data_IF_348594123107
#
_entry.id   IF_348594123107
#
_cell.length_a   1.000
_cell.length_b   1.000
_cell.length_c   1.000
_cell.angle_alpha   90.00
_cell.angle_beta   90.00
_cell.angle_gamma   90.00
#
_symmetry.space_group_name_H-M   'P 1'
#
loop_
_entity.id
_entity.type
_entity.pdbx_description
1 polymer ?
#
# COMPACT_ATOMS: atom_id res chain seq x y z
N UNK A 1 -37.56 -12.00 13.98
CA UNK A 1 -39.08 -12.65 14.82
C UNK A 1 -39.63 -11.13 15.01
N UNK A 2 -40.49 -11.40 14.17
CA UNK A 2 -41.56 -9.85 14.62
C UNK A 2 -42.95 -10.60 14.69
N UNK A 3 -43.59 -11.18 15.94
CA UNK A 3 -44.95 -11.70 15.91
C UNK A 3 -44.65 -13.39 15.21
N UNK A 4 -45.27 -13.38 14.24
CA UNK A 4 -46.24 -14.70 13.28
C UNK A 4 -44.80 -14.58 12.25
N UNK A 5 -44.25 -13.35 11.84
CA UNK A 5 -43.82 -12.61 10.83
C UNK A 5 -42.18 -13.55 11.35
N UNK A 6 -40.97 -14.49 10.52
CA UNK A 6 -40.18 -14.72 10.31
C UNK A 6 -39.09 -14.49 9.10
N UNK A 7 -37.65 -14.03 9.21
CA UNK A 7 -37.11 -12.85 7.91
C UNK A 7 -35.63 -14.32 8.85
N UNK A 8 -34.93 -14.34 7.45
CA UNK A 8 -33.98 -15.23 7.98
C UNK A 8 -32.96 -14.60 6.30
N UNK A 9 -31.72 -14.30 6.51
CA UNK A 9 -30.46 -13.71 5.50
C UNK A 9 -30.09 -15.00 5.46
N UNK A 10 -30.67 -15.56 3.90
CA UNK A 10 -29.49 -16.39 3.83
C UNK A 10 -28.31 -16.14 1.99
N UNK A 11 -26.99 -16.91 3.09
CA UNK A 11 -25.78 -16.27 2.63
C UNK A 11 -25.48 -17.24 1.77
N UNK A 12 -24.67 -17.00 0.35
CA UNK A 12 -24.14 -18.35 -0.31
C UNK A 12 -22.48 -17.40 -1.06
N UNK A 13 -22.09 -17.38 -1.85
CA UNK A 13 -20.72 -16.95 -2.35
C UNK A 13 -21.16 -15.76 -3.58
N UNK A 14 -22.34 -15.81 -3.94
CA UNK A 14 -23.02 -14.25 -4.90
C UNK A 14 -23.51 -13.50 -4.25
N UNK A 15 -23.69 -13.66 -2.99
CA UNK A 15 -24.40 -12.64 -2.13
C UNK A 15 -25.38 -13.07 -0.60
N UNK A 16 -26.11 -12.16 -0.82
CA UNK A 16 -27.58 -12.70 0.97
C UNK A 16 -29.52 -12.24 -0.15
N UNK A 17 -29.76 -13.36 0.13
CA UNK A 17 -31.32 -12.75 -0.37
C UNK A 17 -31.73 -13.24 1.26
N UNK A 18 -33.13 -12.16 1.30
CA UNK A 18 -33.88 -12.50 2.52
C UNK A 18 -34.96 -13.77 2.34
N UNK A 19 -35.22 -14.57 3.33
CA UNK A 19 -36.07 -15.06 3.27
C UNK A 19 -37.57 -15.06 4.11
N UNK A 20 -38.44 -15.03 3.93
CA UNK A 20 -39.83 -14.53 4.32
C UNK A 20 -40.69 -15.91 4.47
N UNK A 21 -41.08 -15.85 5.68
CA UNK A 21 -42.37 -17.20 5.92
C UNK A 21 -43.00 -16.08 7.09
N UNK A 22 -44.45 -16.26 6.76
CA UNK A 22 -45.36 -15.33 7.01
C UNK A 22 -46.84 -15.96 7.52
N UNK A 23 -47.95 -15.62 7.81
CA UNK A 23 -49.23 -16.45 8.20
C UNK A 23 -49.97 -17.23 7.15
N UNK A 24 -49.38 -16.79 6.18
CA UNK A 24 -50.11 -17.97 5.15
C UNK A 24 -49.02 -18.95 4.15
N UNK A 25 -47.59 -19.23 5.49
CA UNK A 25 -46.86 -19.99 5.34
C UNK A 25 -47.26 -21.25 6.12
N UNK A 26 -47.13 -22.85 5.74
CA UNK A 26 -46.97 -23.56 6.49
C UNK A 26 -46.77 -23.98 7.98
N UNK A 27 -47.41 -24.41 8.92
CA UNK A 27 -47.23 -23.88 10.14
C UNK A 27 -45.77 -25.10 10.51
N UNK A 28 -45.42 -26.27 10.02
CA UNK A 28 -44.19 -27.12 9.83
C UNK A 28 -43.28 -26.21 9.05
N UNK A 29 -43.31 -25.15 8.08
CA UNK A 29 -42.00 -24.66 7.90
C UNK A 29 -41.87 -23.67 8.71
N UNK A 30 -42.64 -22.38 9.32
CA UNK A 30 -42.35 -21.33 10.25
C UNK A 30 -41.85 -22.22 11.44
N UNK A 31 -42.03 -23.34 12.14
CA UNK A 31 -41.65 -23.98 13.50
C UNK A 31 -40.35 -24.00 13.12
N UNK A 32 -39.75 -24.97 11.80
CA UNK A 32 -38.60 -24.96 11.16
C UNK A 32 -38.03 -23.71 11.36
N UNK A 33 -38.22 -22.78 10.74
CA UNK A 33 -37.67 -21.57 10.06
C UNK A 33 -37.09 -20.45 12.40
N UNK A 34 -38.08 -21.21 13.01
CA UNK A 34 -37.70 -20.51 14.36
C UNK A 34 -36.54 -21.27 15.00
N UNK A 35 -36.33 -22.62 14.45
CA UNK A 35 -35.13 -23.29 15.31
C UNK A 35 -33.79 -22.95 14.55
N UNK A 36 -33.92 -22.11 13.50
CA UNK A 36 -32.78 -22.05 13.07
C UNK A 36 -32.01 -20.82 13.67
N UNK A 37 -30.53 -21.30 13.34
CA UNK A 37 -29.68 -20.22 13.81
C UNK A 37 -28.51 -19.76 13.17
N UNK A 38 -27.50 -18.59 13.51
CA UNK A 38 -26.36 -18.15 12.57
C UNK A 38 -25.55 -19.24 11.94
N UNK A 39 -25.38 -19.04 11.30
CA UNK A 39 -24.19 -19.91 9.96
C UNK A 39 -24.79 -21.55 10.09
N UNK A 40 -26.23 -22.20 10.21
CA UNK A 40 -26.86 -22.72 9.83
C UNK A 40 -26.93 -23.20 8.57
N UNK A 41 -26.48 -24.52 7.90
CA UNK A 41 -26.25 -24.45 6.47
C UNK A 41 -27.92 -25.01 6.22
N UNK A 42 -28.78 -24.26 5.07
CA UNK A 42 -30.23 -24.06 5.10
C UNK A 42 -30.53 -24.81 3.18
N UNK A 43 -31.36 -25.17 3.27
CA UNK A 43 -32.00 -25.32 1.54
C UNK A 43 -33.47 -24.79 1.50
N UNK A 44 -33.99 -23.85 1.00
CA UNK A 44 -34.64 -22.88 0.92
C UNK A 44 -35.64 -23.35 -0.72
N UNK A 45 -36.47 -23.73 -0.81
CA UNK A 45 -37.46 -23.63 -2.09
C UNK A 45 -38.63 -22.12 -1.77
N UNK A 46 -38.92 -21.58 -2.80
CA UNK A 46 -40.01 -21.07 -2.66
C UNK A 46 -40.16 -19.95 -4.08
N UNK A 47 -40.78 -19.33 -3.71
CA UNK A 47 -41.53 -18.15 -5.16
C UNK A 47 -40.70 -16.75 -4.35
N UNK A 48 -40.16 -16.05 -5.69
CA UNK A 48 -39.14 -14.84 -5.29
C UNK A 48 -40.39 -13.80 -5.48
N UNK A 49 -40.35 -12.36 -4.53
CA UNK A 49 -41.48 -11.70 -4.37
C UNK A 49 -40.42 -10.20 -4.35
N UNK A 50 -41.56 -9.12 -4.62
CA UNK A 50 -41.01 -7.78 -4.26
C UNK A 50 -41.06 -7.96 -2.84
N UNK A 51 -40.01 -7.29 -2.29
CA UNK A 51 -40.40 -6.35 -0.91
C UNK A 51 -40.97 -5.40 -0.77
N UNK A 52 -42.52 -5.81 0.21
CA UNK A 52 -42.78 -4.85 0.88
C UNK A 52 -42.36 -3.21 0.98
N UNK A 53 -41.29 -3.59 1.81
CA UNK A 53 -39.73 -2.76 2.61
C UNK A 53 -38.48 -2.59 1.78
N UNK A 54 -38.63 -2.32 0.82
CA UNK A 54 -36.87 -2.09 -0.11
C UNK A 54 -35.84 -2.02 1.04
N UNK A 55 -34.63 -3.10 1.09
CA UNK A 55 -33.49 -2.83 1.57
C UNK A 55 -32.41 -2.16 0.61
N UNK A 56 -32.10 -0.80 0.73
CA UNK A 56 -31.10 -0.15 -0.22
C UNK A 56 -29.66 -0.31 -0.06
N UNK A 57 -29.31 -1.56 1.03
CA UNK A 57 -27.78 -1.13 1.13
C UNK A 57 -27.67 -3.19 0.93
N UNK A 58 -28.58 -3.99 0.65
CA UNK A 58 -28.17 -5.21 -0.14
C UNK A 58 -29.09 -5.06 -1.54
N UNK A 59 -27.69 -5.74 -2.55
CA UNK A 59 -27.61 -5.76 -4.05
C UNK A 59 -28.89 -6.21 -4.04
N UNK A 60 -30.02 -7.17 -3.35
CA UNK A 60 -31.16 -7.85 -3.70
C UNK A 60 -31.93 -7.45 -2.65
N UNK A 61 -31.81 -6.45 -2.36
CA UNK A 61 -32.85 -5.46 -1.40
C UNK A 61 -34.36 -5.17 -1.86
N UNK A 62 -34.71 -5.53 -2.71
CA UNK A 62 -35.65 -5.13 -3.55
C UNK A 62 -36.48 -6.73 -3.62
N UNK A 63 -36.29 -7.54 -3.69
CA UNK A 63 -36.82 -9.21 -3.08
C UNK A 63 -36.29 -9.55 -2.40
N UNK A 64 -37.45 -10.87 -2.16
CA UNK A 64 -37.22 -11.59 -1.19
C UNK A 64 -37.91 -12.95 -1.46
N UNK A 65 -37.66 -13.96 -1.18
CA UNK A 65 -37.91 -15.41 -1.49
C UNK A 65 -39.37 -15.70 0.15
N UNK A 66 -40.35 -15.93 -0.37
CA UNK A 66 -41.28 -16.73 -0.23
C UNK A 66 -41.45 -18.09 0.33
N UNK A 67 -41.29 -18.79 1.47
CA UNK A 67 -40.10 -19.90 1.14
C UNK A 67 -41.98 -20.82 1.42
N UNK A 68 -41.77 -22.05 0.86
CA UNK A 68 -42.71 -23.08 0.87
C UNK A 68 -42.01 -24.43 1.36
N UNK A 69 -41.03 -24.69 1.59
CA UNK A 69 -39.96 -25.33 1.72
C UNK A 69 -38.86 -25.35 2.42
N UNK A 70 -38.12 -25.63 3.42
CA UNK A 70 -36.87 -24.94 4.25
C UNK A 70 -36.66 -26.63 4.83
N UNK A 71 -35.59 -26.96 4.59
CA UNK A 71 -34.38 -28.02 5.22
C UNK A 71 -33.60 -27.66 5.82
N UNK A 72 -32.84 -28.13 6.81
CA UNK A 72 -31.76 -27.37 7.73
C UNK A 72 -30.52 -28.55 7.44
N UNK A 73 -29.97 -28.99 6.01
CA UNK A 73 -28.58 -29.43 6.16
C UNK A 73 -27.96 -29.72 7.09
N UNK A 74 -27.27 -28.83 7.55
CA UNK A 74 -26.37 -29.25 9.04
C UNK A 74 -26.56 -27.83 9.79
N UNK A 75 -26.55 -28.11 11.16
CA UNK A 75 -26.52 -27.28 12.30
C UNK A 75 -24.92 -27.17 12.84
N UNK A 76 -24.20 -25.61 12.85
CA UNK A 76 -23.76 -24.82 13.40
C UNK A 76 -23.62 -24.91 14.97
N UNK A 77 -22.50 -25.04 15.20
CA UNK A 77 -22.06 -24.16 16.69
C UNK A 77 -22.13 -22.76 16.71
N UNK A 78 -22.66 -22.05 17.97
CA UNK A 78 -22.46 -20.63 17.43
C UNK A 78 -21.47 -20.35 17.31
N UNK A 79 -21.26 -19.26 16.73
CA UNK A 79 -19.37 -18.83 16.11
C UNK A 79 -19.48 -17.86 17.51
N UNK A 80 -17.63 -17.71 17.44
CA UNK A 80 -17.22 -17.09 18.44
C UNK A 80 -17.15 -15.08 18.64
N UNK A 81 -17.94 -15.34 17.27
CA UNK A 81 -17.98 -13.55 16.35
C UNK A 81 -19.17 -13.29 16.02
N UNK A 82 -19.52 -12.20 15.54
CA UNK A 82 -20.52 -12.58 14.23
C UNK A 82 -19.73 -11.55 12.71
N UNK A 83 -20.28 -12.64 11.73
CA UNK A 83 -19.88 -11.86 10.66
C UNK A 83 -20.36 -11.26 9.93
N UNK A 84 -19.67 -9.78 10.32
CA UNK A 84 -19.91 -8.63 9.54
C UNK A 84 -18.68 -8.14 9.27
N UNK A 85 -19.13 -7.20 8.40
CA UNK A 85 -17.70 -6.18 7.87
C UNK A 85 -17.11 -5.37 8.98
N UNK A 86 -18.46 -4.61 9.14
CA UNK A 86 -18.31 -3.39 11.03
C UNK A 86 -18.23 -5.01 12.38
N UNK A 87 -17.29 -4.68 12.65
CA UNK A 87 -16.58 -5.52 13.94
C UNK A 87 -15.71 -4.91 14.57
N UNK A 88 -15.90 -5.13 16.11
CA UNK A 88 -15.08 -4.84 16.98
C UNK A 88 -14.23 -5.54 17.45
N UNK A 89 -14.85 -6.93 17.04
CA UNK A 89 -14.04 -8.59 17.91
C UNK A 89 -12.11 -8.23 17.08
N UNK A 90 -11.27 -8.63 18.16
CA UNK A 90 -9.97 -8.50 18.19
C UNK A 90 -9.52 -9.40 17.13
N UNK A 91 -8.22 -8.52 16.78
CA UNK A 91 -7.65 -9.55 15.90
C UNK A 91 -7.03 -10.72 15.64
N UNK A 92 -6.87 -11.29 17.02
CA UNK A 92 -5.82 -12.19 17.62
C UNK A 92 -7.38 -13.45 17.45
N UNK A 93 -8.25 -13.29 17.84
CA UNK A 93 -9.41 -13.61 17.88
C UNK A 93 -10.16 -14.34 16.60
N UNK A 94 -10.06 -13.14 15.31
CA UNK A 94 -10.21 -14.07 14.31
C UNK A 94 -8.97 -14.29 13.42
N UNK A 95 -8.35 -13.98 13.63
CA UNK A 95 -7.04 -14.59 13.26
C UNK A 95 -7.20 -16.29 13.34
N UNK A 96 -7.51 -16.71 14.89
CA UNK A 96 -7.96 -18.20 15.50
C UNK A 96 -8.84 -18.64 14.65
N UNK A 97 -9.72 -18.24 14.31
CA UNK A 97 -11.23 -18.80 13.55
C UNK A 97 -10.98 -18.11 12.03
N UNK A 98 -9.67 -18.04 11.54
CA UNK A 98 -9.77 -17.88 10.14
C UNK A 98 -10.88 -17.55 9.24
N UNK A 99 -11.16 -18.90 9.14
CA UNK A 99 -12.09 -20.02 8.27
C UNK A 99 -13.44 -19.11 8.70
N UNK A 100 -13.80 -18.51 9.40
CA UNK A 100 -14.71 -17.90 9.88
C UNK A 100 -15.01 -16.17 8.89
N UNK A 101 -13.74 -15.68 9.71
CA UNK A 101 -13.08 -14.47 9.13
C UNK A 101 -13.33 -14.18 7.95
N UNK A 102 -12.91 -15.13 7.50
CA UNK A 102 -13.10 -15.19 5.77
C UNK A 102 -14.59 -14.76 4.87
N UNK A 103 -15.44 -15.46 5.94
CA UNK A 103 -16.27 -15.25 5.37
C UNK A 103 -17.16 -13.99 5.34
N UNK A 104 -16.31 -13.04 5.43
CA UNK A 104 -16.76 -11.61 5.77
C UNK A 104 -16.48 -10.70 4.10
N UNK A 105 -17.59 -10.31 3.59
CA UNK A 105 -17.84 -9.80 2.50
C UNK A 105 -16.24 -8.96 2.04
N UNK A 106 -15.79 -8.33 2.69
CA UNK A 106 -14.65 -7.88 2.16
C UNK A 106 -13.60 -8.49 2.18
N UNK A 107 -13.30 -9.59 2.81
CA UNK A 107 -12.32 -10.08 2.88
C UNK A 107 -12.36 -11.64 1.80
N UNK A 108 -13.55 -11.87 1.55
CA UNK A 108 -14.12 -12.65 -0.14
C UNK A 108 -13.38 -11.50 -0.90
N UNK A 109 -14.34 -10.87 -1.09
CA UNK A 109 -13.90 -9.44 -2.26
C UNK A 109 -12.37 -9.33 -2.04
N UNK A 110 -11.33 -9.04 -1.43
CA UNK A 110 -10.33 -9.59 -1.64
C UNK A 110 -9.50 -10.69 -2.00
N UNK A 111 -10.00 -11.74 -1.80
CA UNK A 111 -9.13 -12.64 -2.55
C UNK A 111 -9.95 -13.20 -3.91
N UNK A 112 -11.07 -12.48 -3.98
CA UNK A 112 -11.66 -13.15 -5.38
C UNK A 112 -11.19 -12.09 -6.08
N UNK A 113 -10.87 -10.43 -5.83
CA UNK A 113 -10.05 -9.29 -6.85
C UNK A 113 -8.83 -10.56 -7.03
N UNK A 114 -7.75 -11.20 -5.95
CA UNK A 114 -6.68 -11.32 -6.04
C UNK A 114 -6.53 -12.59 -7.15
N UNK A 115 -7.36 -13.68 -7.14
CA UNK A 115 -8.08 -14.46 -8.21
C UNK A 115 -8.27 -14.21 -9.45
N UNK A 116 -8.51 -13.10 -9.52
CA UNK A 116 -9.18 -11.81 -11.16
C UNK A 116 -8.27 -11.18 -11.64
N UNK A 117 -6.63 -10.60 -10.84
CA UNK A 117 -5.48 -10.13 -11.10
C UNK A 117 -4.70 -10.98 -11.14
N UNK A 118 -4.53 -12.18 -11.03
CA UNK A 118 -3.84 -13.67 -10.99
C UNK A 118 -3.80 -14.11 -12.68
N UNK A 119 -5.64 -14.60 -12.94
CA UNK A 119 -6.36 -14.61 -14.19
C UNK A 119 -5.91 -13.47 -15.38
N UNK A 120 -6.47 -12.16 -15.18
CA UNK A 120 -6.08 -11.07 -16.06
C UNK A 120 -4.60 -10.98 -16.65
N UNK A 121 -3.38 -10.83 -15.42
CA UNK A 121 -2.37 -11.16 -15.82
C UNK A 121 -1.57 -12.34 -16.68
N UNK A 122 -2.22 -13.66 -16.75
CA UNK A 122 -2.29 -14.80 -17.43
C UNK A 122 -2.47 -14.36 -18.86
N UNK A 123 -4.01 -13.69 -19.10
CA UNK A 123 -4.24 -12.93 -20.11
C UNK A 123 -3.68 -12.30 -20.94
N UNK A 124 -3.28 -11.12 -20.22
CA UNK A 124 -2.54 -10.89 -20.90
C UNK A 124 -1.08 -10.71 -20.86
N UNK A 125 -0.23 -11.48 -20.32
CA UNK A 125 1.06 -12.15 -20.89
C UNK A 125 0.86 -13.12 -22.35
N UNK A 126 0.02 -14.12 -21.86
CA UNK A 126 -0.39 -15.02 -22.80
C UNK A 126 -0.24 -14.73 -24.29
N UNK A 127 -1.29 -13.18 -24.28
CA UNK A 127 -1.64 -12.96 -25.62
C UNK A 127 -0.25 -11.43 -26.04
N UNK A 128 0.50 -11.29 -25.19
CA UNK A 128 1.58 -11.04 -25.56
C UNK A 128 2.90 -11.51 -26.06
N UNK A 129 2.19 -13.12 -26.01
CA UNK A 129 3.51 -14.09 -26.43
C UNK A 129 4.74 -14.72 -25.58
N UNK A 130 4.30 -14.27 -23.96
CA UNK A 130 4.84 -14.99 -23.16
C UNK A 130 4.23 -16.26 -23.12
N UNK A 131 5.73 -17.17 -22.61
CA UNK A 131 5.37 -18.59 -22.15
C UNK A 131 5.71 -18.81 -20.73
N UNK A 132 4.42 -18.95 -19.97
CA UNK A 132 4.40 -19.52 -18.35
C UNK A 132 5.10 -21.07 -18.08
N UNK A 133 5.97 -20.15 -17.44
CA UNK A 133 6.87 -21.53 -16.94
C UNK A 133 6.75 -21.65 -15.27
N UNK A 134 6.36 -22.49 -14.50
CA UNK A 134 7.00 -22.79 -13.32
C UNK A 134 8.29 -23.58 -13.28
N UNK A 135 8.83 -22.64 -11.87
CA UNK A 135 10.20 -22.93 -11.73
C UNK A 135 10.26 -23.81 -10.27
N UNK A 136 11.11 -24.38 -10.17
CA UNK A 136 11.77 -26.06 -8.74
C UNK A 136 11.53 -24.77 -7.64
N UNK A 137 10.50 -25.10 -6.45
CA UNK A 137 10.33 -24.41 -5.25
C UNK A 137 11.68 -25.15 -4.02
N UNK A 138 12.20 -26.30 -4.66
CA UNK A 138 13.25 -26.82 -3.51
C UNK A 138 14.76 -26.68 -4.15
N UNK A 139 15.19 -25.54 -4.14
CA UNK A 139 16.72 -25.50 -5.29
C UNK A 139 17.68 -25.04 -4.37
N UNK A 140 18.80 -25.19 -4.79
CA UNK A 140 20.30 -24.64 -4.15
C UNK A 140 19.78 -23.16 -3.54
N UNK A 141 20.81 -22.44 -2.08
CA UNK A 141 20.81 -21.36 -2.31
C UNK A 141 21.34 -20.46 -3.03
N UNK A 142 21.09 -19.40 -3.24
CA UNK A 142 21.76 -18.30 -4.38
C UNK A 142 21.62 -16.98 -2.96
N UNK A 143 22.61 -16.21 -3.74
CA UNK A 143 22.70 -14.75 -3.17
C UNK A 143 22.12 -13.99 -3.43
N UNK A 144 21.16 -13.42 -3.53
CA UNK A 144 20.48 -12.44 -3.61
C UNK A 144 19.85 -11.77 -2.75
N UNK A 145 20.50 -11.18 -1.65
CA UNK A 145 20.41 -9.98 -0.95
C UNK A 145 19.49 -10.52 0.58
N UNK A 146 18.53 -11.21 0.34
CA UNK A 146 18.32 -11.80 1.72
C UNK A 146 18.49 -12.73 1.98
N UNK A 147 18.08 -12.77 3.20
CA UNK A 147 18.27 -14.89 3.65
C UNK A 147 17.63 -15.54 3.53
N UNK A 148 17.92 -16.38 2.98
CA UNK A 148 17.12 -17.72 2.54
C UNK A 148 16.62 -18.65 3.77
N UNK A 149 15.25 -19.50 3.24
CA UNK A 149 14.83 -20.20 4.20
C UNK A 149 15.06 -21.82 3.34
N UNK A 150 15.82 -22.26 4.75
CA UNK A 150 16.42 -23.48 4.73
C UNK A 150 15.69 -24.92 4.69
N UNK A 151 15.45 -25.85 3.89
CA UNK A 151 14.91 -27.34 4.39
C UNK A 151 16.23 -28.18 4.33
N UNK A 152 15.98 -29.23 5.89
CA UNK A 152 17.15 -30.02 5.35
C UNK A 152 16.56 -30.57 5.07
N UNK A 153 18.09 -31.56 3.95
CA UNK A 153 17.80 -32.90 3.33
C UNK A 153 17.86 -34.32 4.21
N UNK A 154 16.55 -34.93 4.01
CA UNK A 154 16.47 -36.13 4.70
C UNK A 154 17.43 -37.28 3.81
N UNK A 155 17.80 -36.88 2.60
CA UNK A 155 18.48 -38.39 2.40
C UNK A 155 20.10 -38.22 2.69
N UNK A 156 20.86 -36.51 2.38
CA UNK A 156 22.18 -36.04 2.47
C UNK A 156 22.04 -35.57 3.46
N UNK A 157 22.45 -35.79 4.23
CA UNK A 157 22.82 -34.97 5.97
C UNK A 157 24.28 -34.41 5.63
N UNK A 158 23.62 -32.99 6.62
CA UNK A 158 24.33 -32.20 6.57
C UNK A 158 23.68 -30.94 5.36
N UNK A 159 22.99 -31.39 4.74
CA UNK A 159 22.83 -30.68 2.97
C UNK A 159 21.53 -29.99 3.23
N UNK A 160 21.09 -29.02 2.94
CA UNK A 160 19.63 -28.14 2.61
C UNK A 160 19.43 -27.51 1.36
N UNK A 161 17.96 -27.85 1.17
CA UNK A 161 17.84 -26.90 -0.14
C UNK A 161 17.56 -25.47 0.54
N UNK A 162 17.42 -25.16 -0.35
CA UNK A 162 16.95 -23.25 -0.05
C UNK A 162 15.23 -23.07 -0.81
N UNK A 163 14.62 -22.27 -0.14
CA UNK A 163 12.90 -22.07 -1.01
C UNK A 163 13.66 -20.79 -2.14
N UNK A 164 13.19 -20.26 -2.78
CA UNK A 164 13.48 -19.51 -3.55
C UNK A 164 13.29 -17.83 -2.81
N UNK A 165 14.25 -16.95 -3.46
CA UNK A 165 14.11 -15.60 -3.33
C UNK A 165 13.21 -14.88 -4.22
N UNK A 166 13.72 -15.62 -5.75
CA UNK A 166 13.31 -15.04 -6.96
C UNK A 166 13.26 -16.34 -8.01
N UNK A 167 12.91 -16.46 -9.19
CA UNK A 167 13.27 -17.60 -9.96
C UNK A 167 14.46 -17.10 -10.84
N UNK A 168 15.50 -16.03 -10.46
CA UNK A 168 16.36 -15.48 -10.98
C UNK A 168 17.50 -16.21 -12.27
N UNK A 169 17.59 -17.40 -11.45
CA UNK A 169 18.95 -18.11 -12.45
C UNK A 169 18.08 -19.30 -13.85
N UNK A 170 16.66 -19.48 -12.97
CA UNK A 170 15.53 -20.12 -14.05
C UNK A 170 15.46 -19.51 -15.11
N UNK A 171 15.19 -18.20 -14.98
CA UNK A 171 14.77 -17.42 -15.99
C UNK A 171 15.92 -17.04 -17.12
N UNK A 172 16.62 -16.96 -16.49
CA UNK A 172 17.84 -16.90 -17.17
C UNK A 172 18.09 -17.46 -18.10
N UNK A 173 18.37 -19.15 -17.30
CA UNK A 173 18.31 -20.30 -18.37
C UNK A 173 17.44 -20.60 -19.56
N UNK A 174 16.38 -20.28 -18.90
CA UNK A 174 15.29 -19.85 -19.83
C UNK A 174 14.92 -19.21 -21.20
N UNK A 175 16.07 -17.80 -21.12
CA UNK A 175 16.32 -17.00 -21.98
C UNK A 175 17.41 -18.11 -22.93
N UNK A 176 18.43 -17.85 -22.04
CA UNK A 176 19.38 -19.24 -23.03
C UNK A 176 19.17 -20.14 -23.71
N UNK A 177 17.88 -21.04 -23.09
CA UNK A 177 17.16 -21.67 -24.09
C UNK A 177 16.43 -21.90 -25.36
N UNK A 178 16.46 -20.17 -25.42
CA UNK A 178 15.41 -19.67 -26.45
C UNK A 178 13.71 -19.55 -26.25
N UNK A 179 13.67 -19.07 -25.12
CA UNK A 179 12.17 -19.15 -25.04
C UNK A 179 11.92 -17.81 -25.19
N UNK A 180 13.06 -16.74 -25.27
CA UNK A 180 12.36 -15.22 -25.29
C UNK A 180 11.92 -14.59 -24.37
N UNK A 181 10.67 -15.20 -23.80
CA UNK A 181 9.69 -14.11 -23.60
C UNK A 181 8.90 -15.39 -22.20
N UNK A 182 9.54 -15.09 -21.14
CA UNK A 182 8.94 -16.06 -19.89
C UNK A 182 7.92 -15.15 -19.20
N UNK A 183 6.96 -15.52 -18.40
CA UNK A 183 6.10 -15.26 -17.35
C UNK A 183 6.39 -16.36 -16.12
N UNK A 184 5.93 -15.86 -14.84
CA UNK A 184 5.81 -16.57 -13.93
C UNK A 184 5.11 -16.00 -12.50
N UNK A 185 3.94 -16.67 -11.96
CA UNK A 185 3.32 -15.99 -10.80
C UNK A 185 4.16 -16.50 -9.87
N UNK A 186 5.55 -15.87 -9.66
CA UNK A 186 6.61 -17.05 -8.87
C UNK A 186 6.30 -16.58 -6.98
N UNK A 187 6.03 -17.85 -6.25
CA UNK A 187 5.77 -17.95 -4.45
C UNK A 187 7.63 -17.51 -4.89
N UNK A 188 7.82 -16.61 -3.70
CA UNK A 188 9.00 -16.45 -3.44
C UNK A 188 8.95 -15.71 -1.68
N UNK A 189 10.33 -16.34 -1.04
CA UNK A 189 10.32 -16.21 0.03
C UNK A 189 11.65 -15.33 0.45
N UNK A 190 11.53 -14.91 1.60
CA UNK A 190 12.78 -13.82 1.61
C UNK A 190 12.61 -14.16 3.32
N UNK A 191 13.49 -14.41 4.21
CA UNK A 191 13.62 -14.23 6.04
C UNK A 191 14.43 -12.76 6.45
N UNK A 192 13.44 -11.83 6.09
CA UNK A 192 13.57 -10.45 5.92
C UNK A 192 12.75 -10.24 7.19
N UNK A 193 12.92 -9.33 8.42
CA UNK A 193 12.04 -8.37 8.70
C UNK A 193 11.03 -7.69 8.37
N UNK A 194 9.69 -8.02 9.28
CA UNK A 194 8.14 -7.69 8.87
C UNK A 194 8.10 -6.14 8.72
N UNK A 195 7.61 -6.14 7.65
CA UNK A 195 7.54 -4.36 7.72
C UNK A 195 5.81 -4.02 7.17
N UNK A 196 4.79 -3.14 7.01
CA UNK A 196 3.66 -2.80 6.78
C UNK A 196 3.40 -3.62 5.53
N UNK A 197 4.54 -3.61 4.14
CA UNK A 197 4.54 -3.72 2.94
C UNK A 197 5.34 -5.25 2.38
N UNK A 198 6.16 -5.81 3.69
CA UNK A 198 6.72 -6.84 3.48
C UNK A 198 6.50 -7.73 4.07
N UNK A 199 6.65 -9.05 3.83
CA UNK A 199 6.13 -10.12 4.04
C UNK A 199 7.06 -11.58 3.72
N UNK A 200 7.34 -12.46 4.18
CA UNK A 200 8.32 -13.37 4.36
C UNK A 200 7.75 -14.33 3.06
N UNK A 201 7.00 -14.76 2.56
CA UNK A 201 6.25 -15.66 1.65
C UNK A 201 5.37 -14.42 1.23
N UNK A 202 5.41 -14.20 -0.14
CA UNK A 202 4.87 -13.04 -1.08
C UNK A 202 4.85 -14.00 -2.63
N UNK A 203 3.92 -13.02 -3.89
CA UNK A 203 3.79 -13.81 -4.90
C UNK A 203 4.71 -12.27 -5.68
N UNK A 204 5.42 -12.88 -6.74
CA UNK A 204 6.17 -11.69 -7.68
C UNK A 204 5.25 -11.96 -9.46
N UNK A 205 4.77 -11.09 -10.23
CA UNK A 205 4.74 -11.16 -11.18
C UNK A 205 5.88 -11.01 -12.02
N UNK A 206 6.51 -12.34 -12.16
CA UNK A 206 8.16 -11.98 -12.74
C UNK A 206 8.24 -12.47 -14.11
N UNK A 207 8.78 -11.79 -14.90
CA UNK A 207 9.16 -11.86 -16.80
C UNK A 207 10.53 -11.44 -16.87
N UNK A 208 10.64 -12.07 -17.77
CA UNK A 208 11.81 -12.23 -18.78
C UNK A 208 11.99 -12.04 -19.68
N UNK A 209 12.70 -11.16 -20.65
CA UNK A 209 12.64 -11.27 -22.14
C UNK A 209 14.24 -11.00 -22.91
N UNK A 210 14.17 -11.13 -24.21
CA UNK A 210 14.97 -11.57 -24.56
C UNK A 210 15.43 -10.08 -25.52
N UNK A 211 16.28 -10.07 -26.35
CA UNK A 211 16.44 -9.43 -27.26
C UNK A 211 15.41 -7.79 -27.50
N UNK A 212 15.91 -6.96 -26.30
CA UNK A 212 15.13 -5.81 -25.84
C UNK A 212 16.30 -5.16 -24.96
N UNK A 213 15.81 -3.60 -24.61
CA UNK A 213 16.43 -3.18 -24.14
C UNK A 213 15.52 -2.18 -23.05
N UNK A 214 15.96 -1.21 -22.10
CA UNK A 214 14.93 -0.63 -21.38
C UNK A 214 14.01 0.05 -21.56
N UNK A 215 13.79 0.34 -22.99
CA UNK A 215 12.43 1.18 -23.37
C UNK A 215 11.44 0.08 -23.46
N UNK A 216 11.93 -1.13 -24.25
CA UNK A 216 10.52 -2.10 -24.81
C UNK A 216 10.66 -2.87 -23.26
N UNK A 217 11.21 -2.98 -21.88
CA UNK A 217 10.82 -3.79 -20.89
C UNK A 217 9.49 -2.46 -20.05
N UNK A 218 10.25 -0.95 -20.22
CA UNK A 218 9.04 -0.35 -19.46
C UNK A 218 7.76 0.06 -20.31
N UNK A 219 7.96 -0.19 -21.34
CA UNK A 219 6.63 0.39 -22.23
C UNK A 219 5.93 -1.28 -21.91
N UNK A 220 6.37 -2.76 -22.17
CA UNK A 220 5.69 -3.89 -21.50
C UNK A 220 5.10 -3.86 -19.94
N UNK A 221 5.59 -2.76 -19.22
CA UNK A 221 5.41 -2.65 -18.11
C UNK A 221 4.17 -1.62 -18.02
N UNK A 222 4.38 -0.74 -18.49
CA UNK A 222 3.25 0.07 -18.75
C UNK A 222 1.93 -0.22 -19.31
N UNK A 223 2.03 -0.95 -20.79
CA UNK A 223 1.16 -1.70 -21.19
C UNK A 223 0.55 -2.54 -20.17
N UNK A 224 1.12 -3.38 -19.51
CA UNK A 224 0.87 -4.34 -18.48
C UNK A 224 -0.05 -3.67 -17.25
N UNK A 225 0.34 -2.72 -16.56
CA UNK A 225 -0.27 -2.04 -15.61
C UNK A 225 -2.06 -1.36 -16.10
N UNK A 226 -1.41 -0.42 -16.89
CA UNK A 226 -2.92 0.14 -17.85
C UNK A 226 -3.42 -1.30 -17.66
N UNK A 227 -3.64 -2.17 -18.57
CA UNK A 227 -4.28 -3.28 -19.07
C UNK A 227 -4.85 -3.86 -17.61
N UNK A 228 -4.18 -4.39 -16.46
CA UNK A 228 -4.60 -4.35 -15.51
C UNK A 228 -5.49 -3.49 -14.68
N UNK A 229 -5.43 -2.23 -14.48
CA UNK A 229 -6.06 -1.23 -13.68
C UNK A 229 -7.35 -1.32 -14.29
N UNK A 230 -7.33 -1.25 -15.74
CA UNK A 230 -9.09 -0.98 -16.63
C UNK A 230 -9.44 -2.20 -15.96
N UNK A 231 -9.25 -3.38 -16.47
CA UNK A 231 -9.38 -4.56 -16.36
C UNK A 231 -10.44 -5.10 -14.87
N UNK A 232 -8.84 -4.89 -13.94
CA UNK A 232 -9.66 -5.35 -12.21
C UNK A 232 -9.85 -4.06 -11.41
N UNK A 233 -10.03 -2.72 -11.86
CA UNK A 233 -10.43 -1.56 -10.67
C UNK A 233 -11.37 -0.30 -11.96
N UNK A 234 -11.20 -1.02 -13.50
CA UNK A 234 -11.77 0.14 -14.52
C UNK A 234 -11.73 1.28 -14.49
N UNK A 235 -10.20 1.64 -13.99
CA UNK A 235 -9.21 2.51 -14.04
C UNK A 235 -8.92 2.85 -15.30
N UNK A 236 -8.76 3.60 -15.65
CA UNK A 236 -8.10 4.35 -17.47
C UNK A 236 -6.27 5.02 -17.00
N UNK A 237 -5.10 4.65 -16.96
CA UNK A 237 -4.86 5.20 -16.93
C UNK A 237 -3.35 5.55 -18.28
N UNK A 238 -3.62 6.92 -17.98
CA UNK A 238 -2.85 7.84 -19.15
C UNK A 238 -1.43 7.34 -19.30
N UNK A 239 -0.96 6.87 -20.49
CA UNK A 239 0.28 6.23 -20.93
C UNK A 239 0.72 7.31 -22.39
N UNK A 240 2.16 7.66 -22.10
CA UNK A 240 2.89 6.96 -21.34
C UNK A 240 3.32 8.05 -19.88
N UNK A 241 3.54 6.83 -18.84
CA UNK A 241 3.70 7.36 -17.41
C UNK A 241 4.77 8.56 -17.65
N UNK A 242 4.64 9.47 -16.80
CA UNK A 242 6.15 10.77 -16.70
C UNK A 242 6.90 9.97 -16.28
N UNK A 243 8.04 10.66 -16.41
CA UNK A 243 9.30 9.47 -15.73
C UNK A 243 10.16 11.26 -15.20
N UNK A 244 10.72 10.22 -13.94
CA UNK A 244 11.52 11.11 -13.01
C UNK A 244 13.00 10.30 -13.15
N UNK A 245 13.86 11.22 -12.86
CA UNK A 245 15.23 10.93 -11.89
C UNK A 245 15.06 10.36 -10.79
N UNK A 246 16.15 9.66 -10.41
CA UNK A 246 16.32 8.92 -8.88
C UNK A 246 16.54 10.40 -8.17
N UNK A 247 17.49 11.32 -8.87
CA UNK A 247 17.84 12.35 -8.52
C UNK A 247 16.43 13.58 -7.82
N UNK A 248 15.83 13.79 -8.84
CA UNK A 248 15.05 14.86 -9.26
C UNK A 248 13.77 14.32 -7.95
N UNK A 249 13.48 12.61 -8.16
CA UNK A 249 12.55 12.53 -6.99
C UNK A 249 13.01 12.61 -5.25
N UNK A 250 14.14 12.66 -4.97
CA UNK A 250 15.26 12.77 -3.78
C UNK A 250 15.11 14.45 -3.74
N UNK A 251 14.98 15.42 -4.51
CA UNK A 251 15.63 16.41 -4.72
C UNK A 251 13.76 17.02 -4.35
N UNK A 252 13.09 16.82 -4.92
CA UNK A 252 11.82 17.41 -5.03
C UNK A 252 10.80 16.73 -3.74
N UNK A 253 11.06 15.84 -3.73
CA UNK A 253 9.99 14.31 -2.78
C UNK A 253 10.46 13.72 -1.49
N UNK A 254 11.98 13.76 -1.42
CA UNK A 254 12.71 13.27 -0.57
C UNK A 254 12.39 11.67 -0.39
N UNK A 255 11.85 11.29 -1.58
CA UNK A 255 11.86 9.87 -1.80
C UNK A 255 11.87 9.25 -3.23
N UNK A 256 12.75 7.69 -3.38
CA UNK A 256 12.41 7.03 -4.50
C UNK A 256 10.81 6.93 -4.31
N UNK A 257 9.65 6.85 -3.62
CA UNK A 257 8.28 6.33 -4.38
C UNK A 257 7.75 7.83 -3.25
N UNK A 258 7.71 8.69 -4.61
CA UNK A 258 6.71 9.92 -4.35
C UNK A 258 5.62 9.84 -4.59
N UNK A 259 4.96 10.48 -3.61
CA UNK A 259 3.31 10.58 -4.03
C UNK A 259 3.41 12.18 -5.02
N UNK A 260 2.92 11.96 -5.58
CA UNK A 260 2.76 13.34 -6.87
C UNK A 260 1.57 14.14 -6.86
N UNK A 261 0.50 13.30 -5.99
CA UNK A 261 -0.85 13.49 -6.51
C UNK A 261 -1.36 14.87 -5.54
N UNK A 262 -0.45 15.08 -4.76
CA UNK A 262 -0.23 16.44 -3.97
C UNK A 262 1.04 17.39 -3.76
N UNK A 263 1.17 18.59 -4.38
CA UNK A 263 2.43 19.41 -4.39
C UNK A 263 3.05 19.30 -2.78
N UNK A 264 3.66 20.52 -2.04
CA UNK A 264 4.47 20.32 -1.12
C UNK A 264 5.59 20.09 -1.10
N UNK A 265 5.98 20.30 -2.59
CA UNK A 265 7.71 19.76 -3.11
C UNK A 265 8.38 20.76 -1.78
N UNK A 266 9.68 19.56 -1.23
CA UNK A 266 11.06 20.16 -0.90
C UNK A 266 11.40 21.71 -1.47
N UNK A 267 12.35 22.61 -0.79
CA UNK A 267 12.61 23.73 -1.57
C UNK A 267 13.83 23.59 -0.69
N UNK A 268 15.50 23.89 -1.65
CA UNK A 268 16.64 24.57 -1.39
C UNK A 268 16.82 25.79 -0.76
N UNK A 269 17.07 26.31 0.03
CA UNK A 269 17.04 27.31 0.49
C UNK A 269 18.72 27.85 1.12
N UNK A 270 19.64 27.01 0.93
CA UNK A 270 21.08 27.03 1.41
C UNK A 270 21.41 28.38 0.89
N UNK A 271 21.71 28.48 -0.54
CA UNK A 271 22.15 30.00 -0.90
C UNK A 271 21.81 31.22 0.08
N UNK A 272 20.61 30.73 0.14
CA UNK A 272 19.62 32.15 0.98
C UNK A 272 20.43 32.38 2.62
N UNK A 273 20.55 30.98 3.11
CA UNK A 273 21.12 30.87 4.53
C UNK A 273 22.48 30.76 4.36
N UNK A 274 23.82 30.84 3.13
CA UNK A 274 25.02 30.85 3.38
C UNK A 274 25.31 32.26 4.73
N UNK A 275 26.16 32.11 5.29
CA UNK A 275 26.86 32.70 6.17
C UNK A 275 25.81 33.88 7.09
N UNK A 276 24.33 33.34 7.22
CA UNK A 276 23.39 33.37 8.45
C UNK A 276 24.05 33.75 9.88
N UNK A 277 23.64 34.13 10.74
CA UNK A 277 24.28 33.78 12.22
C UNK A 277 23.90 32.29 12.95
N UNK A 278 22.58 31.84 12.08
CA UNK A 278 22.60 30.67 12.96
C UNK A 278 23.25 29.29 12.33
N UNK A 279 24.35 28.81 13.23
CA UNK A 279 25.29 27.89 13.27
C UNK A 279 24.74 26.50 12.77
N UNK A 280 23.32 26.26 12.93
CA UNK A 280 23.07 24.83 12.52
C UNK A 280 22.78 25.07 11.09
N UNK A 281 22.51 25.99 10.74
CA UNK A 281 22.15 26.25 8.82
C UNK A 281 23.90 26.38 8.05
N UNK A 282 24.82 26.78 8.59
CA UNK A 282 25.47 27.60 8.40
C UNK A 282 26.80 26.56 8.32
N UNK A 283 26.57 25.57 9.18
CA UNK A 283 27.43 24.74 9.40
C UNK A 283 27.36 23.24 8.80
N UNK A 284 25.85 22.96 8.07
CA UNK A 284 25.27 21.73 7.31
C UNK A 284 25.98 22.09 5.33
N UNK A 285 25.66 23.61 5.30
CA UNK A 285 26.20 24.18 4.15
C UNK A 285 27.70 24.19 4.07
N UNK A 286 28.34 24.23 5.15
CA UNK A 286 29.67 24.33 4.71
C UNK A 286 30.47 22.80 4.48
N UNK A 287 29.78 22.15 5.38
CA UNK A 287 29.72 20.84 5.38
C UNK A 287 29.80 19.61 4.17
N UNK A 288 28.93 20.23 3.47
CA UNK A 288 28.88 19.99 2.37
C UNK A 288 27.25 19.42 2.13
N UNK A 289 26.74 19.38 2.71
CA UNK A 289 25.11 19.20 2.90
C UNK A 289 23.98 20.52 2.79
N UNK A 290 22.46 20.11 2.40
CA UNK A 290 21.41 21.20 2.50
C UNK A 290 20.62 21.86 3.34
N UNK A 291 20.27 23.24 3.39
CA UNK A 291 18.90 23.71 4.13
C UNK A 291 17.71 23.61 3.20
N UNK A 292 17.01 22.90 3.59
CA UNK A 292 15.82 22.54 2.37
C UNK A 292 14.56 22.78 3.78
N UNK A 293 12.96 23.39 2.69
CA UNK A 293 11.77 23.10 3.75
C UNK A 293 11.04 22.73 2.41
N UNK A 294 9.73 22.27 3.51
CA UNK A 294 8.45 22.17 3.23
C UNK A 294 7.55 23.00 3.68
N UNK A 295 6.71 23.65 2.40
CA UNK A 295 5.76 24.79 3.18
C UNK A 295 3.99 23.95 3.17
N UNK A 296 3.72 24.27 4.45
CA UNK A 296 2.13 23.47 4.82
C UNK A 296 1.24 24.34 4.52
N UNK A 297 0.44 24.81 3.65
CA UNK A 297 -0.40 25.79 3.29
C UNK A 297 -1.38 25.91 4.31
N UNK A 298 -1.70 26.33 4.89
CA UNK A 298 -2.82 26.89 5.57
C UNK A 298 -2.77 26.16 6.96
N UNK A 299 -1.36 25.72 7.14
CA UNK A 299 -1.05 25.05 8.37
C UNK A 299 -1.14 25.40 10.01
N UNK A 300 -1.20 26.88 9.63
CA UNK A 300 -0.71 27.64 10.89
C UNK A 300 -1.78 27.31 12.09
N UNK A 301 -2.84 27.27 11.90
CA UNK A 301 -4.11 26.64 12.59
C UNK A 301 -4.30 25.27 13.50
N UNK A 302 -3.18 24.61 12.35
CA UNK A 302 -3.57 22.84 12.67
C UNK A 302 -2.13 22.49 13.35
N UNK A 303 -0.89 23.37 13.01
CA UNK A 303 -0.03 23.14 13.21
C UNK A 303 0.22 24.11 14.45
N UNK A 304 0.31 23.79 15.59
CA UNK A 304 0.52 24.54 16.98
C UNK A 304 1.80 24.19 17.57
N UNK A 305 2.39 24.95 18.73
CA UNK A 305 3.90 24.26 19.16
C UNK A 305 3.56 23.09 19.36
N UNK A 306 3.24 22.88 19.90
CA UNK A 306 2.70 21.33 20.76
C UNK A 306 3.17 19.90 19.27
N UNK A 307 2.09 20.56 18.80
CA UNK A 307 2.08 19.68 16.94
C UNK A 307 3.68 19.53 16.46
N UNK A 308 4.30 20.57 16.18
CA UNK A 308 5.38 20.93 15.54
C UNK A 308 6.02 20.20 16.40
N UNK A 309 6.31 19.84 17.58
CA UNK A 309 7.82 19.35 18.53
C UNK A 309 6.74 17.92 18.25
N UNK A 310 5.49 17.36 18.09
CA UNK A 310 5.72 16.04 17.74
C UNK A 310 6.37 16.09 16.53
N UNK A 311 5.84 16.75 15.23
CA UNK A 311 6.68 16.51 14.03
C UNK A 311 8.35 16.65 14.03
N UNK A 312 8.42 17.54 15.55
CA UNK A 312 10.43 17.23 15.53
C UNK A 312 10.76 16.23 16.13
N UNK A 313 9.59 15.09 17.06
CA UNK A 313 10.81 13.98 17.18
C UNK A 313 10.24 13.20 16.31
N UNK A 314 9.47 12.81 15.77
CA UNK A 314 9.42 11.87 14.73
C UNK A 314 10.58 12.13 13.53
N UNK A 315 10.74 13.46 13.15
CA UNK A 315 12.21 13.59 12.33
C UNK A 315 13.40 13.29 13.18
N UNK A 316 13.47 13.30 14.92
CA UNK A 316 14.42 12.87 15.01
C UNK A 316 14.39 11.05 15.29
N UNK A 317 13.47 10.67 15.28
CA UNK A 317 12.84 9.54 15.07
C UNK A 317 13.79 9.11 13.61
N UNK A 318 13.87 9.68 12.41
CA UNK A 318 14.09 9.14 11.36
C UNK A 318 16.07 9.70 11.50
N UNK A 319 16.48 10.25 12.59
CA UNK A 319 17.66 10.66 12.33
C UNK A 319 18.34 11.92 12.34
N UNK A 320 17.45 13.18 12.23
CA UNK A 320 17.23 14.45 12.53
C UNK A 320 17.96 14.45 13.60
N UNK A 321 18.64 15.55 14.01
CA UNK A 321 19.16 16.42 15.33
C UNK A 321 18.25 17.29 15.70
N UNK A 322 17.30 17.87 15.02
CA UNK A 322 15.95 18.81 15.09
C UNK A 322 15.04 19.66 14.30
N UNK A 323 14.23 20.23 14.10
CA UNK A 323 13.27 20.76 12.87
C UNK A 323 13.66 22.35 14.08
N UNK A 324 13.81 22.93 12.31
CA UNK A 324 13.35 24.28 12.51
C UNK A 324 12.20 24.99 11.72
N UNK A 325 11.61 25.80 12.42
CA UNK A 325 10.33 26.28 11.53
C UNK A 325 9.62 27.70 11.85
N UNK A 326 9.08 27.96 10.99
CA UNK A 326 7.97 29.66 10.42
C UNK A 326 6.72 28.66 10.78
N UNK A 327 5.88 29.48 11.55
CA UNK A 327 4.46 29.46 12.25
C UNK A 327 3.98 31.08 11.64
N UNK A 328 3.21 31.31 10.66
CA UNK A 328 2.77 32.46 10.55
C UNK A 328 1.16 32.83 10.43
N UNK A 329 0.63 32.69 11.54
CA UNK A 329 -0.16 32.43 12.03
C UNK A 329 -1.22 34.46 12.23
N UNK A 330 -0.11 35.19 12.76
CA UNK A 330 -0.10 36.66 13.28
C UNK A 330 -0.07 37.38 12.27
N UNK A 331 0.31 38.62 12.27
CA UNK A 331 1.13 39.74 11.88
C UNK A 331 2.62 39.58 11.96
N UNK A 332 3.36 39.24 12.82
CA UNK A 332 4.35 38.57 12.25
C UNK A 332 4.76 36.98 12.66
N UNK A 333 5.30 36.31 11.97
CA UNK A 333 5.74 35.08 12.04
C UNK A 333 6.31 34.58 12.82
N UNK A 334 5.86 33.48 13.58
CA UNK A 334 6.55 32.94 14.70
C UNK A 334 7.73 31.97 14.29
N UNK A 335 8.86 32.12 14.41
CA UNK A 335 10.75 31.53 14.06
C UNK A 335 10.75 31.28 14.77
N UNK A 336 11.31 29.82 15.29
CA UNK A 336 12.22 29.18 15.55
C UNK A 336 13.85 29.40 16.04
N UNK A 337 14.13 30.59 14.90
CA UNK A 337 15.56 30.92 14.37
C UNK A 337 15.11 32.52 14.31
N UNK A 338 14.38 33.35 14.41
CA UNK A 338 14.68 34.84 14.49
C UNK A 338 15.22 35.49 14.69
N UNK A 339 16.32 34.85 16.23
CA UNK A 339 17.08 36.12 16.16
C UNK A 339 18.44 35.92 15.64
N UNK A 340 18.49 35.18 14.74
CA UNK A 340 19.61 35.05 13.57
C UNK A 340 19.57 35.76 12.27
N UNK A 341 18.41 36.20 12.19
CA UNK A 341 18.13 37.04 10.93
C UNK A 341 17.80 38.08 11.33
N UNK A 342 17.59 39.21 9.90
CA UNK A 342 16.88 40.49 10.15
C UNK A 342 15.87 40.41 9.55
N UNK A 343 14.61 40.77 9.76
CA UNK A 343 13.36 41.13 9.14
C UNK A 343 13.02 41.07 7.99
N UNK A 344 14.14 41.54 7.16
CA UNK A 344 14.27 41.53 5.51
C UNK A 344 14.72 40.29 4.86
N UNK A 345 15.63 39.90 5.91
CA UNK A 345 16.08 38.05 5.16
C UNK A 345 15.65 36.96 5.44
N UNK A 346 14.67 37.70 6.80
CA UNK A 346 13.51 36.43 6.95
C UNK A 346 12.68 36.36 6.12
N UNK A 347 11.77 37.89 5.39
CA UNK A 347 10.92 38.00 4.37
C UNK A 347 11.67 37.36 3.30
N UNK A 348 12.59 37.38 2.45
CA UNK A 348 13.57 37.13 1.39
C UNK A 348 13.76 35.64 1.48
N UNK A 349 13.48 35.11 3.01
CA UNK A 349 13.47 33.48 2.97
C UNK A 349 12.03 32.69 2.55
N UNK A 350 11.39 33.47 3.21
CA UNK A 350 9.54 33.53 3.20
C UNK A 350 9.18 33.41 1.95
N UNK A 351 9.45 34.39 1.26
CA UNK A 351 9.16 34.35 -0.62
C UNK A 351 9.69 33.75 -1.22
N UNK A 352 10.83 33.64 -1.43
CA UNK A 352 11.43 32.48 -1.86
C UNK A 352 10.84 30.90 -2.09
N UNK A 353 10.29 30.83 -1.00
CA UNK A 353 9.38 29.35 -0.41
C UNK A 353 8.12 29.26 -0.82
N UNK A 354 7.25 30.49 -0.98
CA UNK A 354 5.89 31.00 -1.22
C UNK A 354 4.98 30.46 0.08
N UNK A 355 6.11 31.16 1.11
CA UNK A 355 5.53 30.74 2.52
C UNK A 355 4.31 32.30 2.66
N UNK A 356 3.48 32.30 3.41
CA UNK A 356 2.48 33.00 3.71
C UNK A 356 1.72 33.32 4.91
N UNK A 357 1.52 34.23 5.39
CA UNK A 357 0.03 33.95 5.94
C UNK A 357 -0.99 33.04 6.30
N UNK A 358 -0.86 31.97 7.36
CA UNK A 358 -1.70 31.36 7.19
C UNK A 358 -0.92 29.85 7.20
N UNK A 359 0.63 29.98 6.77
CA UNK A 359 1.00 28.94 6.78
C UNK A 359 2.05 28.64 7.73
N UNK A 360 3.08 27.47 7.40
CA UNK A 360 4.06 26.77 8.51
C UNK A 360 4.70 26.47 7.38
N UNK A 361 6.36 26.47 7.34
CA UNK A 361 7.17 26.40 6.73
C UNK A 361 8.37 25.50 7.95
N UNK A 362 8.41 24.23 7.34
CA UNK A 362 9.54 22.91 8.10
C UNK A 362 11.13 23.25 7.25
N UNK A 363 12.07 23.49 8.10
CA UNK A 363 13.28 23.35 7.56
C UNK A 363 14.50 22.27 8.30
N UNK A 364 15.04 22.07 7.53
CA UNK A 364 15.65 20.80 7.77
C UNK A 364 17.51 21.38 7.23
N UNK A 365 18.41 20.95 8.22
CA UNK A 365 19.44 21.40 7.99
C UNK A 365 20.98 20.38 7.95
N UNK A 366 20.92 18.91 7.35
CA UNK A 366 21.89 18.47 7.42
C UNK A 366 22.62 17.91 6.06
N UNK A 367 23.23 16.81 5.94
CA UNK A 367 23.78 16.04 4.90
C UNK A 367 22.55 15.82 4.14
N UNK A 368 22.47 15.59 3.42
CA UNK A 368 21.56 15.20 2.17
C UNK A 368 20.80 14.04 2.41
N UNK A 369 21.46 12.81 2.66
CA UNK A 369 21.12 11.88 3.03
C UNK A 369 20.06 11.46 4.48
N UNK A 370 20.38 12.87 5.06
CA UNK A 370 19.51 12.81 6.35
C UNK A 370 18.54 13.98 5.89
N UNK A 371 18.50 15.24 5.38
CA UNK A 371 17.56 16.38 5.25
C UNK A 371 16.48 15.42 4.23
N UNK A 372 16.86 15.11 2.99
CA UNK A 372 15.98 14.43 2.29
C UNK A 372 14.85 13.50 3.01
N UNK A 373 15.11 12.43 3.13
CA UNK A 373 14.41 11.35 3.99
C UNK A 373 13.53 11.99 5.00
N UNK A 374 14.22 12.47 5.76
CA UNK A 374 13.17 13.33 6.84
C UNK A 374 12.18 14.02 6.33
N UNK A 375 12.60 15.61 5.56
CA UNK A 375 11.53 16.14 5.01
C UNK A 375 10.18 15.15 3.97
N UNK A 376 10.68 14.34 3.45
CA UNK A 376 10.07 13.43 2.69
C UNK A 376 8.68 12.92 3.43
N UNK A 377 9.57 12.16 5.01
CA UNK A 377 8.55 11.90 5.71
C UNK A 377 7.57 13.01 6.17
N UNK A 378 8.05 13.90 6.73
CA UNK A 378 6.77 14.60 6.95
C UNK A 378 6.21 15.57 6.64
N UNK A 379 6.32 15.68 4.71
CA UNK A 379 5.78 16.31 4.00
C UNK A 379 4.26 15.05 3.82
N UNK A 380 4.47 14.09 4.02
CA UNK A 380 3.35 13.00 3.96
C UNK A 380 2.58 13.20 5.24
N UNK A 381 3.18 12.69 6.06
CA UNK A 381 2.40 13.02 7.72
C UNK A 381 1.94 13.99 7.49
N UNK A 382 2.40 15.67 7.24
CA UNK A 382 1.45 17.01 6.46
C UNK A 382 0.36 16.89 5.76
N UNK A 383 0.60 16.17 4.63
CA UNK A 383 -0.27 16.22 3.52
C UNK A 383 -1.43 15.07 4.31
N UNK A 384 -1.34 14.40 4.98
CA UNK A 384 -2.41 13.28 5.35
C UNK A 384 -3.02 13.93 6.83
N UNK A 385 -2.20 14.44 8.00
CA UNK A 385 -3.16 15.22 8.60
C UNK A 385 -4.15 16.40 7.99
N UNK A 386 -3.87 17.38 6.92
CA UNK A 386 -4.06 18.22 6.41
C UNK A 386 -5.19 17.79 5.48
N UNK A 387 -5.91 16.75 5.15
CA UNK A 387 -6.69 15.99 4.20
C UNK A 387 -6.63 16.21 2.87
N UNK A 388 -5.41 16.75 2.16
CA UNK A 388 -4.97 17.32 1.16
C UNK A 388 -4.77 16.17 -0.38
N UNK A 389 -4.47 14.78 0.40
CA UNK A 389 -4.18 13.59 -0.23
C UNK A 389 -5.24 13.55 -1.14
N UNK A 390 -5.62 13.75 -2.86
CA UNK A 390 -6.73 13.46 -3.16
C UNK A 390 -6.73 11.68 -3.43
N UNK A 391 -7.90 11.08 -3.49
CA UNK A 391 -8.27 9.89 -4.15
C UNK A 391 -7.78 9.53 -5.65
N UNK A 392 -7.46 8.07 -5.67
CA UNK A 392 -7.25 7.92 -6.91
C UNK A 392 -5.37 7.23 -6.86
N UNK A 393 -4.94 7.52 -8.33
CA UNK A 393 -3.82 6.88 -8.66
C UNK A 393 -2.77 7.91 -9.19
N UNK A 394 -1.29 7.96 -8.78
CA UNK A 394 -0.87 8.89 -9.77
C UNK A 394 0.64 7.74 -10.26
N UNK A 395 0.76 7.16 -11.44
CA UNK A 395 1.99 6.30 -12.04
C UNK A 395 3.08 7.11 -12.28
N UNK A 396 4.38 6.53 -11.92
CA UNK A 396 5.03 6.83 -12.45
C UNK A 396 6.64 6.51 -12.55
N UNK A 397 7.61 6.59 -13.56
CA UNK A 397 8.94 5.49 -13.14
C UNK A 397 9.82 6.75 -12.81
N UNK A 398 10.59 5.75 -11.78
CA UNK A 398 11.85 6.27 -11.36
C UNK A 398 12.54 5.43 -12.34
N UNK A 399 13.67 6.71 -12.45
CA UNK A 399 14.58 6.32 -13.34
C UNK A 399 16.12 6.22 -12.82
N UNK A 400 17.72 6.18 -13.58
CA UNK A 400 18.59 6.49 -13.02
C UNK A 400 19.28 6.72 -11.76
N UNK A 401 18.48 5.33 -11.05
CA UNK A 401 19.07 5.11 -10.11
C UNK A 401 20.58 5.02 -9.66
N UNK A 402 21.06 5.34 -8.68
CA UNK A 402 22.99 4.83 -8.37
C UNK A 402 22.68 3.62 -8.20
N UNK A 403 23.74 2.97 -8.88
CA UNK A 403 24.18 1.92 -8.79
C UNK A 403 24.99 1.30 -7.27
N UNK A 404 25.78 2.39 -7.12
CA UNK A 404 26.99 2.18 -5.94
C UNK A 404 26.18 3.37 -4.82
N UNK A 405 26.49 3.23 -3.72
CA UNK A 405 26.65 4.03 -2.20
C UNK A 405 27.66 3.57 -1.22
N UNK A 406 28.62 4.99 -1.00
CA UNK A 406 29.15 4.85 -0.35
C UNK A 406 28.74 4.52 1.24
N UNK A 407 29.39 3.04 2.01
CA UNK A 407 28.38 2.76 3.55
C UNK A 407 29.89 3.24 4.34
N UNK A 408 29.62 4.64 4.76
CA UNK A 408 30.71 4.93 6.41
C UNK A 408 30.69 3.85 7.03
N UNK A 409 30.17 2.65 7.34
CA UNK A 409 30.39 1.42 8.35
C UNK A 409 31.86 0.58 7.96
N UNK A 410 31.64 0.25 6.65
CA UNK A 410 32.07 -0.76 5.77
C UNK A 410 33.51 0.13 5.45
N UNK A 411 33.64 1.33 4.85
CA UNK A 411 34.74 1.95 4.72
C UNK A 411 34.83 1.91 3.23
N UNK A 412 33.62 1.55 2.57
CA UNK A 412 33.08 0.85 0.72
C UNK A 412 32.52 1.33 0.23
N UNK A 413 32.70 1.13 -0.96
CA UNK A 413 31.33 1.69 -2.19
C UNK A 413 30.35 0.01 -1.81
N UNK A 414 29.41 -0.13 -1.61
CA UNK A 414 28.03 -1.18 -1.37
C UNK A 414 27.16 -0.67 -2.59
N UNK A 415 26.63 -2.23 -3.16
CA UNK A 415 25.91 -1.80 -4.69
C UNK A 415 24.23 -1.95 -3.79
N UNK A 416 23.87 -0.59 -4.58
CA UNK A 416 22.62 0.18 -3.95
C UNK A 416 21.59 -0.53 -4.77
N UNK A 417 21.60 -0.67 -5.54
CA UNK A 417 20.20 -1.79 -6.44
C UNK A 417 21.46 -2.76 -7.37
N UNK A 418 20.66 -3.78 -7.59
CA UNK A 418 20.96 -4.78 -8.42
C UNK A 418 20.84 -4.39 -10.06
N UNK A 419 21.82 -4.58 -10.83
CA UNK A 419 21.65 -4.61 -12.12
C UNK A 419 20.29 -5.35 -12.64
#
# INVERSE_FOLDING_TARGET
DKGELVFIDLRDRTGIIQLIFDDSSDRAVIAKAKEVRSEYVLMAKGTVRRRESVNPDLPTGEVEVYVTELRILAKAQTPPFHITDETDTNEELRLRYRYLDLRRAELQKNLMRRANIMKVTRDFFADNGFIEVDTPMMIKSTPEGARDYVVPSRIHKGKFYALPQSPQIYKQLLMVAGFDRYIQLARCFRDEDLRADRQPEFTQIDMEMSFVDTEDVMEMGERYVKYLMKEVMGVEIPTPLPRLTYRDAMERYGSDKPDIRYGMELQDVSALVKGCGFAVFTDAVEKGGSVRCIVVKNGASVYTRKEIDKLTEQAKGIGAKGLAFVRWMDEKPSCSFAKFFSEEELAKILNSVACEKGDVALFMADKDAVTLPVLGALRQTCAKRMGIIPEGYAYLWITEFPFFEWDEESGSWAAMHHP
#
